data_IF_335344781509
#
_entry.id   IF_335344781509
#
_cell.length_a   1.000
_cell.length_b   1.000
_cell.length_c   1.000
_cell.angle_alpha   90.00
_cell.angle_beta   90.00
_cell.angle_gamma   90.00
#
_symmetry.space_group_name_H-M   'P 1'
#
loop_
_entity.id
_entity.type
_entity.pdbx_description
1 polymer ?
#
# COMPACT_ATOMS: atom_id res chain seq x y z
N UNK A 1 -20.57 13.13 -19.90
CA UNK A 1 -19.21 14.23 -18.77
C UNK A 1 -19.80 14.30 -17.76
N UNK A 2 -18.82 13.70 -16.62
CA UNK A 2 -18.75 14.02 -15.26
C UNK A 2 -18.52 14.99 -14.70
N UNK A 3 -19.63 15.73 -14.14
CA UNK A 3 -19.60 16.76 -13.08
C UNK A 3 -18.86 16.89 -11.85
N UNK A 4 -17.52 17.21 -11.42
CA UNK A 4 -16.79 17.01 -10.41
C UNK A 4 -17.24 18.46 -9.27
N UNK A 5 -17.52 17.80 -7.94
CA UNK A 5 -17.61 19.08 -6.89
C UNK A 5 -16.79 18.56 -5.79
N UNK A 6 -16.02 19.85 -4.92
CA UNK A 6 -14.54 19.12 -4.38
C UNK A 6 -15.77 20.04 -2.94
N UNK A 7 -15.48 18.63 -1.82
CA UNK A 7 -16.12 18.81 -0.04
C UNK A 7 -14.88 18.56 0.63
N UNK A 8 -14.44 19.30 1.44
CA UNK A 8 -13.43 19.11 2.19
C UNK A 8 -11.84 18.28 1.61
N UNK A 9 -11.67 19.07 0.58
CA UNK A 9 -10.97 18.88 -0.30
C UNK A 9 -10.80 17.20 -1.13
N UNK A 10 -11.87 16.70 -1.00
CA UNK A 10 -12.23 15.39 -1.83
C UNK A 10 -12.87 15.43 -3.02
N UNK A 11 -12.80 15.44 -4.31
CA UNK A 11 -12.91 15.33 -5.30
C UNK A 11 -14.22 14.47 -5.17
N UNK A 12 -15.76 14.58 -5.66
CA UNK A 12 -16.40 13.58 -5.83
C UNK A 12 -17.09 13.67 -7.82
N UNK A 13 -17.08 12.40 -8.29
CA UNK A 13 -18.18 12.55 -9.51
C UNK A 13 -19.42 12.55 -9.03
N UNK A 14 -20.53 13.76 -9.79
CA UNK A 14 -21.78 13.54 -9.69
C UNK A 14 -22.56 12.66 -10.48
N UNK A 15 -23.43 12.21 -9.63
CA UNK A 15 -24.67 10.97 -10.90
C UNK A 15 -25.98 11.60 -10.31
N UNK A 16 -26.42 12.28 -11.12
CA UNK A 16 -27.65 12.66 -11.33
C UNK A 16 -28.69 11.52 -11.26
N UNK A 17 -29.73 11.45 -10.33
CA UNK A 17 -30.58 10.60 -10.30
C UNK A 17 -31.88 10.55 -10.62
N UNK A 18 -33.27 9.63 -11.29
CA UNK A 18 -34.44 9.75 -11.38
C UNK A 18 -34.89 10.64 -11.00
N UNK A 19 -34.77 10.80 -9.79
CA UNK A 19 -35.76 11.70 -8.68
C UNK A 19 -35.28 12.77 -8.59
N UNK A 20 -34.56 13.22 -9.18
CA UNK A 20 -33.82 14.91 -8.52
C UNK A 20 -33.32 14.71 -7.76
N UNK A 21 -32.24 13.36 -6.72
CA UNK A 21 -31.20 13.74 -6.29
C UNK A 21 -29.87 13.31 -6.85
N UNK A 22 -28.93 13.85 -6.45
CA UNK A 22 -27.35 13.58 -6.29
C UNK A 22 -26.97 12.57 -5.87
N UNK A 23 -26.38 11.74 -6.69
CA UNK A 23 -25.33 10.71 -6.12
C UNK A 23 -23.85 11.20 -6.50
N UNK A 24 -22.89 11.01 -5.29
CA UNK A 24 -21.73 11.73 -5.27
C UNK A 24 -20.65 10.20 -4.78
N UNK A 25 -20.24 10.35 -5.80
CA UNK A 25 -19.02 9.30 -5.94
C UNK A 25 -17.62 9.78 -5.65
N UNK A 26 -16.98 9.43 -4.25
CA UNK A 26 -14.95 10.07 -4.19
C UNK A 26 -14.58 9.41 -5.43
N UNK A 27 -14.03 10.53 -5.85
CA UNK A 27 -12.87 10.33 -7.44
C UNK A 27 -11.36 9.88 -6.56
N UNK A 28 -10.97 8.33 -6.65
CA UNK A 28 -9.77 7.94 -6.48
C UNK A 28 -8.87 7.66 -7.25
N UNK A 29 -7.97 8.66 -6.61
CA UNK A 29 -6.43 9.01 -7.30
C UNK A 29 -5.76 7.02 -7.64
N UNK A 30 -5.59 7.08 -9.08
CA UNK A 30 -4.72 6.17 -9.57
C UNK A 30 -3.27 6.44 -9.47
N UNK A 31 -3.00 5.52 -8.58
CA UNK A 31 -1.00 5.43 -8.76
C UNK A 31 -0.28 4.42 -9.14
N UNK A 32 0.17 4.12 -10.18
CA UNK A 32 1.34 3.06 -10.85
C UNK A 32 2.64 2.91 -10.74
N UNK A 33 3.31 4.07 -10.58
CA UNK A 33 4.59 4.11 -10.38
C UNK A 33 5.33 4.76 -8.76
N UNK A 34 6.47 4.72 -9.01
CA UNK A 34 7.16 5.13 -7.67
C UNK A 34 7.13 6.35 -7.43
N UNK A 35 7.39 7.21 -8.48
CA UNK A 35 7.58 8.22 -8.61
C UNK A 35 6.13 9.31 -7.80
N UNK A 36 5.03 9.32 -8.55
CA UNK A 36 3.71 9.37 -7.89
C UNK A 36 3.54 9.27 -6.94
N UNK A 37 3.91 8.19 -6.53
CA UNK A 37 3.36 7.23 -4.80
C UNK A 37 4.45 8.19 -3.69
N UNK A 38 5.63 8.77 -4.17
CA UNK A 38 6.04 9.53 -3.12
C UNK A 38 5.68 10.57 -3.25
N UNK A 39 4.79 10.96 -3.50
CA UNK A 39 4.33 12.92 -3.47
C UNK A 39 3.52 12.51 -2.52
N UNK A 40 2.59 11.51 -1.88
CA UNK A 40 1.61 11.68 -1.39
C UNK A 40 2.31 10.92 0.70
N UNK A 41 1.30 11.57 1.60
CA UNK A 41 2.16 10.70 2.84
C UNK A 41 1.08 9.74 3.01
N UNK A 42 1.14 8.97 3.53
CA UNK A 42 0.66 7.10 4.03
C UNK A 42 0.81 7.59 5.67
N UNK A 43 1.30 8.50 6.04
CA UNK A 43 0.83 8.38 7.50
C UNK A 43 -0.15 8.75 8.16
N UNK A 44 -0.28 7.82 9.00
CA UNK A 44 -1.82 7.93 9.75
C UNK A 44 -2.94 8.00 8.54
N UNK A 45 -2.35 7.05 7.63
CA UNK A 45 -3.51 6.50 6.40
C UNK A 45 -4.29 5.29 6.76
N UNK A 46 -5.04 5.18 6.32
CA UNK A 46 -6.00 3.80 6.52
C UNK A 46 -6.19 2.80 5.43
N UNK A 47 -5.91 1.55 5.77
CA UNK A 47 -5.80 0.42 4.04
C UNK A 47 -7.27 0.36 4.12
N UNK A 48 -8.07 0.40 3.44
CA UNK A 48 -9.31 -0.11 2.67
C UNK A 48 -9.87 -1.29 2.35
N UNK A 49 -8.97 -1.84 1.32
CA UNK A 49 -8.63 -3.32 0.93
C UNK A 49 -7.35 -3.33 0.29
N UNK A 50 -7.14 -4.55 0.64
CA UNK A 50 -5.95 -5.19 -0.32
C UNK A 50 -5.77 -6.20 -1.05
N UNK A 51 -5.19 -6.58 -2.33
CA UNK A 51 -5.34 -7.74 -3.13
C UNK A 51 -3.59 -7.92 -3.77
N UNK A 52 -2.97 -9.16 -3.55
CA UNK A 52 -2.17 -9.78 -3.97
C UNK A 52 -2.79 -10.65 -4.75
N UNK A 53 -2.04 -10.82 -6.22
CA UNK A 53 -2.32 -11.66 -7.28
C UNK A 53 -3.49 -12.37 -7.16
N UNK A 54 -4.91 -11.55 -7.14
CA UNK A 54 -6.38 -11.40 -7.12
C UNK A 54 -6.60 -11.79 -6.12
N UNK A 55 -5.94 -12.33 -4.58
CA UNK A 55 -6.21 -12.52 -3.72
C UNK A 55 -6.58 -11.58 -2.49
N UNK A 56 -7.45 -11.80 -2.01
CA UNK A 56 -8.02 -10.16 -1.02
C UNK A 56 -7.13 -10.76 0.62
N UNK A 57 -7.01 -9.86 0.98
CA UNK A 57 -5.71 -9.75 1.97
C UNK A 57 -6.65 -9.00 3.24
N UNK A 58 -7.32 -9.76 4.58
CA UNK A 58 -8.27 -8.79 5.25
C UNK A 58 -6.95 -8.66 6.66
N UNK A 59 -5.97 -7.20 6.05
CA UNK A 59 -4.91 -6.92 6.59
C UNK A 59 -4.80 -5.29 6.39
N UNK A 60 -4.82 -4.68 7.70
CA UNK A 60 -4.84 -3.36 7.78
C UNK A 60 -3.80 -2.49 8.00
N UNK A 61 -2.22 -3.23 8.62
CA UNK A 61 -0.89 -2.74 8.34
C UNK A 61 -0.06 -3.05 6.77
N UNK A 62 0.59 -1.95 7.15
CA UNK A 62 1.82 -1.89 5.73
C UNK A 62 2.32 -2.95 6.51
N UNK A 63 3.13 -2.93 7.51
CA UNK A 63 3.84 -3.94 7.77
C UNK A 63 3.46 -5.43 7.50
N UNK A 64 2.61 -5.66 7.90
CA UNK A 64 1.99 -6.95 7.53
C UNK A 64 1.81 -7.14 6.41
N UNK A 65 1.46 -6.73 4.90
CA UNK A 65 1.63 -6.66 3.71
C UNK A 65 3.05 -7.01 3.29
N UNK A 66 3.66 -5.62 3.83
CA UNK A 66 5.36 -6.26 3.66
C UNK A 66 5.96 -7.96 3.84
N UNK A 67 5.11 -8.15 5.08
CA UNK A 67 5.69 -9.53 4.96
C UNK A 67 5.08 -10.51 4.49
N UNK A 68 3.81 -10.20 4.01
CA UNK A 68 3.27 -11.18 2.97
C UNK A 68 4.11 -10.99 1.59
N UNK A 69 4.33 -9.80 1.05
CA UNK A 69 4.76 -9.96 -0.23
C UNK A 69 6.65 -10.63 0.14
N UNK A 70 7.09 -10.16 1.27
CA UNK A 70 8.66 -11.32 1.54
C UNK A 70 8.34 -12.64 1.61
N UNK A 71 7.69 -13.31 2.02
CA UNK A 71 7.18 -14.19 2.03
C UNK A 71 6.70 -15.17 0.85
N UNK A 72 6.61 -14.44 -0.11
CA UNK A 72 5.88 -14.55 -1.35
C UNK A 72 6.69 -14.88 -2.40
N UNK A 73 8.09 -13.98 -2.52
CA UNK A 73 9.29 -13.50 -2.69
C UNK A 73 10.28 -14.35 -2.32
N UNK A 74 10.73 -14.62 -1.40
CA UNK A 74 11.80 -15.25 -0.74
C UNK A 74 11.53 -16.67 -0.76
N UNK A 75 10.76 -17.44 -1.18
CA UNK A 75 10.62 -18.97 -1.09
C UNK A 75 11.39 -19.93 -0.63
N UNK A 76 12.07 -19.48 0.47
CA UNK A 76 12.72 -20.32 1.51
C UNK A 76 14.77 -19.62 1.00
N UNK A 77 15.00 -18.64 0.50
CA UNK A 77 16.04 -18.04 -0.01
C UNK A 77 16.92 -17.46 1.44
N UNK A 78 15.91 -17.08 2.59
CA UNK A 78 16.74 -15.53 3.13
C UNK A 78 17.30 -14.74 2.55
N UNK A 79 17.28 -14.28 1.37
CA UNK A 79 17.95 -13.35 0.91
C UNK A 79 16.52 -12.17 -0.51
N UNK A 80 16.19 -11.15 0.21
CA UNK A 80 15.36 -10.31 -0.59
C UNK A 80 16.60 -9.28 -1.07
N UNK A 81 16.41 -9.64 -2.54
CA UNK A 81 16.91 -8.79 -3.72
C UNK A 81 16.37 -7.02 -3.68
N UNK A 82 17.11 -6.00 -3.58
CA UNK A 82 17.19 -4.96 -4.15
C UNK A 82 15.95 -4.24 -3.13
N UNK A 83 15.97 -4.14 -1.99
CA UNK A 83 15.35 -4.16 -1.08
C UNK A 83 16.18 -2.68 -0.72
N UNK A 84 14.92 -1.75 -0.15
CA UNK A 84 14.91 -0.41 0.30
C UNK A 84 15.23 -0.17 1.60
N UNK A 85 14.81 -1.22 2.75
CA UNK A 85 14.59 -1.32 3.78
C UNK A 85 16.31 -2.24 4.02
N UNK A 86 16.58 -2.06 5.54
CA UNK A 86 17.88 -2.80 6.58
C UNK A 86 16.95 -3.89 6.85
N UNK A 87 17.99 -5.07 6.22
CA UNK A 87 17.74 -6.29 6.44
C UNK A 87 18.60 -7.30 7.25
N UNK A 88 18.77 -8.38 7.94
CA UNK A 88 19.69 -9.07 8.67
C UNK A 88 19.45 -10.28 8.65
N UNK A 89 20.46 -10.86 8.08
CA UNK A 89 19.95 -12.48 7.76
C UNK A 89 20.31 -13.46 9.05
N UNK A 90 19.93 -12.73 10.36
CA UNK A 90 19.98 -13.38 11.93
C UNK A 90 18.41 -12.99 12.32
N UNK A 91 18.28 -13.28 13.61
CA UNK A 91 17.53 -12.98 14.63
C UNK A 91 18.12 -11.88 15.39
N UNK A 92 17.37 -10.56 15.37
CA UNK A 92 17.80 -9.74 16.09
C UNK A 92 16.65 -8.26 15.82
N UNK A 93 16.43 -8.36 17.34
CA UNK A 93 14.99 -7.53 18.18
C UNK A 93 15.76 -6.11 18.63
N UNK A 94 16.78 -5.56 18.47
CA UNK A 94 17.18 -4.27 18.59
C UNK A 94 17.33 -2.90 17.63
N UNK A 95 17.05 -1.90 17.86
CA UNK A 95 17.49 -0.52 16.85
C UNK A 95 16.23 -0.59 16.33
N UNK A 96 14.95 -1.11 16.74
CA UNK A 96 13.69 -1.16 15.95
C UNK A 96 13.58 -2.49 14.74
N UNK A 97 14.32 -3.18 14.96
CA UNK A 97 14.12 -4.68 14.13
C UNK A 97 13.40 -5.45 14.73
N UNK A 98 12.46 -6.21 13.81
CA UNK A 98 11.66 -7.24 14.04
C UNK A 98 11.98 -8.56 13.59
N UNK A 99 12.21 -9.74 14.32
CA UNK A 99 12.46 -10.89 13.34
C UNK A 99 11.61 -11.50 13.23
N UNK A 100 11.36 -11.82 11.81
CA UNK A 100 10.46 -12.58 10.76
C UNK A 100 10.98 -14.22 11.08
N UNK A 101 10.67 -15.19 11.96
CA UNK A 101 10.73 -16.55 12.26
C UNK A 101 10.51 -17.52 11.02
N UNK A 102 9.39 -17.04 10.27
CA UNK A 102 9.05 -17.87 9.12
C UNK A 102 10.40 -17.62 7.74
N UNK A 103 10.70 -16.45 7.97
CA UNK A 103 11.56 -16.07 6.80
C UNK A 103 13.26 -16.26 7.32
N UNK A 104 13.62 -15.79 8.72
CA UNK A 104 15.18 -16.53 9.34
C UNK A 104 15.44 -14.70 8.86
N UNK A 105 14.92 -13.70 9.08
CA UNK A 105 15.39 -12.44 8.91
C UNK A 105 14.77 -11.59 9.79
N UNK A 106 15.71 -10.47 9.74
CA UNK A 106 14.76 -9.55 10.69
C UNK A 106 14.93 -8.38 9.97
N UNK A 107 13.63 -6.92 9.90
CA UNK A 107 13.67 -5.60 8.96
C UNK A 107 13.68 -5.02 9.80
N UNK A 108 14.57 -3.80 9.49
CA UNK A 108 14.07 -2.73 10.49
C UNK A 108 12.87 -2.17 10.35
N UNK A 109 12.33 -1.46 11.13
CA UNK A 109 11.00 -0.91 11.06
C UNK A 109 10.95 0.43 10.80
N UNK A 110 10.00 1.11 9.78
CA UNK A 110 10.29 1.80 9.32
C UNK A 110 8.27 2.95 8.76
N UNK A 111 8.46 4.00 8.53
CA UNK A 111 7.21 4.84 8.61
C UNK A 111 6.23 3.99 7.33
N UNK A 112 4.83 4.68 7.50
CA UNK A 112 4.35 4.09 6.39
C UNK A 112 4.44 4.17 4.83
N UNK A 113 5.23 5.37 4.81
CA UNK A 113 5.68 6.01 3.54
C UNK A 113 6.94 4.88 2.94
N UNK A 114 7.64 4.59 3.58
CA UNK A 114 9.14 3.67 3.41
C UNK A 114 8.77 2.41 2.97
N UNK A 115 7.81 1.79 4.15
CA UNK A 115 6.76 0.46 3.86
C UNK A 115 6.36 0.27 3.12
N UNK A 116 5.42 1.23 2.68
CA UNK A 116 4.55 1.42 0.99
C UNK A 116 5.24 1.03 -0.28
N UNK A 117 6.46 2.07 0.05
CA UNK A 117 7.36 2.26 -1.27
C UNK A 117 8.15 0.97 -1.08
N UNK A 118 8.18 0.20 -0.10
CA UNK A 118 8.74 -1.22 -0.56
C UNK A 118 8.70 -2.04 -1.01
N UNK A 119 7.01 -1.90 -0.96
CA UNK A 119 5.91 -2.78 -1.57
C UNK A 119 5.72 -2.58 -2.44
N UNK A 120 5.49 -1.33 -2.90
CA UNK A 120 5.15 -1.03 -4.56
C UNK A 120 6.78 -1.59 -5.38
N UNK A 121 8.07 -1.65 -4.97
CA UNK A 121 9.00 -1.70 -5.34
C UNK A 121 9.50 -3.18 -5.45
N UNK A 122 8.94 -4.27 -4.43
CA UNK A 122 9.23 -5.22 -4.58
C UNK A 122 8.44 -6.01 -5.45
N UNK A 123 7.26 -5.35 -5.60
CA UNK A 123 5.72 -5.75 -6.48
C UNK A 123 5.87 -5.57 -8.21
N UNK A 124 6.88 -4.86 -7.92
CA UNK A 124 6.78 -4.19 -9.75
C UNK A 124 8.40 -5.48 -10.58
N UNK A 125 9.48 -5.14 -9.37
CA UNK A 125 10.58 -5.97 -9.18
C UNK A 125 10.54 -7.94 -9.32
N UNK A 126 9.15 -8.14 -9.13
CA UNK A 126 9.07 -9.18 -8.89
C UNK A 126 7.72 -9.94 -9.87
N UNK A 127 7.25 -9.23 -10.25
CA UNK A 127 5.99 -9.56 -11.24
C UNK A 127 4.35 -9.96 -10.50
N UNK A 128 4.66 -9.14 -8.96
CA UNK A 128 3.64 -9.09 -7.98
C UNK A 128 2.55 -8.42 -8.47
N UNK A 129 1.00 -8.71 -8.82
CA UNK A 129 -0.01 -7.89 -9.13
C UNK A 129 -0.69 -7.40 -8.09
N UNK A 130 -0.40 -6.10 -7.49
CA UNK A 130 -1.18 -5.01 -6.34
C UNK A 130 -1.90 -4.66 -6.26
N UNK A 131 -3.62 -4.13 -5.68
CA UNK A 131 -4.16 -3.29 -5.96
C UNK A 131 -4.38 -3.09 -4.33
N UNK A 132 -4.13 -1.96 -3.88
CA UNK A 132 -4.39 -1.41 -3.11
C UNK A 132 -5.05 -0.72 -2.60
N UNK A 133 -6.32 0.03 -2.27
CA UNK A 133 -6.70 0.90 -1.62
C UNK A 133 -6.57 1.39 -0.18
N UNK A 134 -6.66 3.06 -0.25
CA UNK A 134 -6.01 3.48 0.80
C UNK A 134 -7.01 4.97 1.40
N UNK A 135 -7.38 4.79 2.18
CA UNK A 135 -8.01 6.35 2.61
C UNK A 135 -6.84 7.06 2.94
N UNK A 136 -6.61 8.51 3.10
CA UNK A 136 -5.57 9.32 3.60
C UNK A 136 -5.65 10.01 4.30
N UNK A 137 -4.97 10.61 5.77
CA UNK A 137 -5.64 11.34 6.73
C UNK A 137 -6.41 12.76 6.14
N UNK A 138 -6.29 13.13 5.09
CA UNK A 138 -7.02 14.04 4.60
C UNK A 138 -8.57 13.88 3.90
N UNK A 139 -8.82 12.86 3.77
CA UNK A 139 -10.07 11.83 3.66
C UNK A 139 -9.53 11.38 1.89
N UNK A 140 -8.23 11.43 1.17
CA UNK A 140 -8.58 11.51 -0.28
C UNK A 140 -8.32 9.95 -0.61
N UNK A 141 -9.02 9.44 -1.46
CA UNK A 141 -9.03 7.82 -1.84
C UNK A 141 -7.94 8.08 -3.05
N UNK A 142 -6.86 6.91 -2.32
CA UNK A 142 -5.74 6.17 -3.41
C UNK A 142 -5.94 4.80 -3.36
N UNK A 143 -6.04 4.81 -4.67
CA UNK A 143 -5.77 3.31 -5.46
C UNK A 143 -4.19 3.21 -6.03
N UNK A 144 -3.40 2.32 -5.22
CA UNK A 144 -2.29 2.02 -5.84
C UNK A 144 -2.52 0.29 -6.39
N UNK A 145 -2.02 0.92 -7.50
CA UNK A 145 -1.94 -0.96 -8.91
C UNK A 145 -0.49 -0.68 -9.15
N UNK A 146 -0.15 -2.22 -9.08
CA UNK A 146 0.82 -2.91 -10.06
C UNK A 146 0.90 -3.98 -10.63
#
# INVERSE_FOLDING_TARGET
MSTIITIDNINYDIYPQENGELLLRPKMIQINNLDKLAQYDFCNSNIVSCKINNDILNKNKYKSILNDIYKIINSGTKIIKNTTLNIKTIEYNHRGFYYLEELGISIQGVDANKCLYEIVNQCKKNNINLDIKIKLSDNKLINVIV
#
